data_IF_845920312125
#
_entry.id   IF_845920312125
#
_cell.length_a   1.000
_cell.length_b   1.000
_cell.length_c   1.000
_cell.angle_alpha   90.00
_cell.angle_beta   90.00
_cell.angle_gamma   90.00
#
_symmetry.space_group_name_H-M   'P 1'
#
loop_
_entity.id
_entity.type
_entity.pdbx_description
1 polymer ?
#
# COMPACT_ATOMS: atom_id res chain seq x y z
N UNK A 1 -0.81 -4.87 -6.27
CA UNK A 1 -0.80 -4.48 -4.77
C UNK A 1 -2.47 -5.31 -5.09
N UNK A 2 -2.94 -5.86 -3.64
CA UNK A 2 -4.41 -6.41 -3.32
C UNK A 2 -4.86 -5.43 -2.22
N UNK A 3 -5.91 -4.73 -2.82
CA UNK A 3 -6.76 -3.97 -1.76
C UNK A 3 -7.65 -4.63 -1.00
N UNK A 4 -6.96 -5.20 0.07
CA UNK A 4 -7.81 -5.98 1.13
C UNK A 4 -8.84 -5.00 2.15
N UNK A 5 -9.74 -5.19 2.89
CA UNK A 5 -10.32 -4.44 3.88
C UNK A 5 -9.86 -4.18 4.86
N UNK A 6 -8.06 -4.40 5.28
CA UNK A 6 -7.71 -3.75 5.87
C UNK A 6 -6.95 -2.54 4.89
N UNK A 7 -7.27 -1.55 5.95
CA UNK A 7 -6.40 0.14 5.19
C UNK A 7 -4.65 0.14 5.75
N UNK A 8 -4.64 -0.89 6.27
CA UNK A 8 -3.33 -0.51 6.73
C UNK A 8 -2.08 -1.22 5.59
N UNK A 9 -2.71 -2.49 5.17
CA UNK A 9 -1.60 -2.66 4.10
C UNK A 9 -1.83 -2.21 3.01
N UNK A 10 -3.18 -1.20 2.72
CA UNK A 10 -2.94 -0.47 0.80
C UNK A 10 -2.36 0.71 1.82
N UNK A 11 -2.61 1.12 3.18
CA UNK A 11 -1.74 2.66 2.75
C UNK A 11 -0.31 2.54 2.95
N UNK A 12 0.53 1.32 3.24
CA UNK A 12 1.43 1.10 3.33
C UNK A 12 1.91 0.99 1.61
N UNK A 13 1.37 0.46 1.02
CA UNK A 13 1.85 0.49 -0.47
C UNK A 13 1.84 1.85 -0.92
N UNK A 14 0.70 2.57 -0.66
CA UNK A 14 0.26 4.09 -1.25
C UNK A 14 1.58 4.96 -0.63
N UNK A 15 2.11 4.63 0.36
CA UNK A 15 3.26 5.47 0.81
C UNK A 15 4.69 5.30 0.26
N UNK A 16 4.75 3.87 0.00
CA UNK A 16 5.68 3.57 -1.04
C UNK A 16 5.87 3.30 -2.18
N UNK A 17 4.29 3.34 -3.16
CA UNK A 17 4.02 4.31 -4.90
C UNK A 17 4.66 5.83 -4.55
N UNK A 18 4.38 6.47 -3.77
CA UNK A 18 4.29 7.51 -3.84
C UNK A 18 5.61 8.64 -3.34
N UNK A 19 6.83 7.44 -3.11
CA UNK A 19 8.29 7.90 -3.27
C UNK A 19 8.72 8.10 -4.58
N UNK A 20 8.22 7.57 -5.54
CA UNK A 20 8.85 7.47 -7.05
C UNK A 20 7.36 8.02 -7.89
N UNK A 21 6.86 8.28 -7.26
CA UNK A 21 5.26 8.89 -8.27
C UNK A 21 4.97 10.01 -7.63
N UNK A 22 4.77 11.32 -8.46
CA UNK A 22 4.54 12.82 -7.96
C UNK A 22 3.03 13.09 -8.73
N UNK A 23 2.39 11.90 -9.65
CA UNK A 23 1.09 11.99 -10.22
C UNK A 23 -0.05 11.18 -8.99
N UNK A 24 -1.55 11.74 -9.24
CA UNK A 24 -2.56 11.12 -8.30
C UNK A 24 -2.52 9.24 -8.59
N UNK A 25 -3.02 8.77 -7.78
CA UNK A 25 -2.53 7.60 -7.30
C UNK A 25 -4.24 7.23 -7.36
N UNK A 26 -4.69 6.60 -7.95
CA UNK A 26 -6.08 5.98 -8.26
C UNK A 26 -5.96 4.01 -8.45
N UNK A 27 -6.93 4.08 -7.41
CA UNK A 27 -7.35 2.28 -7.30
C UNK A 27 -8.08 1.60 -8.71
N UNK A 28 -7.39 0.71 -9.44
CA UNK A 28 -8.39 0.10 -10.24
C UNK A 28 -9.08 -1.01 -9.88
N UNK A 29 -10.18 -1.84 -9.55
CA UNK A 29 -10.63 -3.09 -9.38
C UNK A 29 -10.80 -3.35 -10.48
N UNK A 30 -10.57 -5.07 -10.57
CA UNK A 30 -10.22 -6.12 -11.32
C UNK A 30 -10.71 -7.34 -10.97
N UNK A 31 -11.48 -8.38 -12.36
CA UNK A 31 -11.17 -9.77 -11.90
C UNK A 31 -10.42 -10.80 -12.62
N UNK A 32 -9.83 -11.54 -12.35
CA UNK A 32 -9.42 -12.38 -12.90
C UNK A 32 -9.81 -13.96 -12.50
N UNK A 33 -9.49 -14.75 -13.23
CA UNK A 33 -10.16 -16.41 -12.90
C UNK A 33 -9.31 -16.84 -11.18
N UNK A 34 -10.14 -17.39 -10.53
CA UNK A 34 -9.75 -18.28 -9.36
C UNK A 34 -8.22 -19.29 -9.87
N UNK A 35 -8.43 -19.71 -10.91
CA UNK A 35 -7.29 -20.98 -11.16
C UNK A 35 -6.31 -20.36 -12.09
N UNK A 36 -6.75 -18.94 -12.39
CA UNK A 36 -4.99 -18.46 -12.87
C UNK A 36 -3.66 -18.18 -12.37
N UNK A 37 -2.74 -18.83 -12.81
CA UNK A 37 -1.49 -18.93 -12.25
C UNK A 37 -0.90 -17.36 -11.96
N UNK A 38 -0.52 -16.79 -10.52
CA UNK A 38 0.13 -15.40 -10.52
C UNK A 38 1.24 -15.80 -9.02
N UNK A 39 1.59 -15.03 -8.99
CA UNK A 39 3.13 -14.89 -8.45
C UNK A 39 2.57 -14.08 -7.31
N UNK A 40 2.62 -14.68 -5.76
CA UNK A 40 2.28 -14.35 -4.44
C UNK A 40 3.83 -14.15 -3.74
N UNK A 41 3.64 -13.06 -2.39
CA UNK A 41 5.29 -13.37 -1.49
C UNK A 41 5.58 -11.84 -1.03
N UNK A 42 6.12 -11.79 0.03
CA UNK A 42 6.82 -10.42 0.35
C UNK A 42 7.88 -9.80 -0.77
N UNK A 43 7.93 -8.70 -0.61
CA UNK A 43 8.35 -7.84 -2.01
C UNK A 43 10.07 -8.10 -1.28
N UNK A 44 10.81 -8.58 -0.45
CA UNK A 44 11.88 -8.68 -0.11
C UNK A 44 12.25 -10.00 -0.29
N UNK A 45 11.51 -10.97 -0.73
CA UNK A 45 11.86 -12.03 -0.22
C UNK A 45 11.31 -13.16 -1.71
N UNK A 46 11.82 -14.58 -2.30
CA UNK A 46 10.97 -14.91 -3.79
C UNK A 46 9.57 -15.11 -4.01
N UNK A 47 8.99 -14.85 -4.73
CA UNK A 47 7.41 -15.08 -5.21
C UNK A 47 6.78 -16.27 -5.62
N UNK A 48 6.68 -16.71 -5.11
CA UNK A 48 5.83 -18.26 -5.15
C UNK A 48 4.36 -18.21 -6.31
N UNK A 49 4.90 -19.05 -7.58
CA UNK A 49 3.64 -19.41 -8.14
C UNK A 49 2.40 -20.35 -7.55
N UNK A 50 1.28 -19.35 -7.16
CA UNK A 50 0.28 -19.81 -6.79
C UNK A 50 -1.04 -19.67 -7.94
N UNK A 51 -2.11 -20.22 -7.22
CA UNK A 51 -3.71 -19.90 -8.40
C UNK A 51 -4.21 -18.24 -7.48
N UNK A 52 -4.44 -17.82 -8.33
CA UNK A 52 -5.16 -16.43 -7.81
C UNK A 52 -5.95 -16.74 -6.14
N UNK A 53 -7.04 -17.43 -6.54
CA UNK A 53 -7.58 -17.87 -5.27
C UNK A 53 -6.65 -18.04 -3.89
N UNK A 54 -5.53 -19.11 -4.30
CA UNK A 54 -4.63 -19.51 -3.16
C UNK A 54 -3.92 -18.27 -2.57
N UNK A 55 -3.64 -17.33 -3.85
CA UNK A 55 -2.47 -16.31 -3.43
C UNK A 55 -3.43 -15.53 -2.29
N UNK A 56 -4.22 -15.08 -2.54
CA UNK A 56 -5.44 -14.15 -2.00
C UNK A 56 -5.62 -14.73 -0.28
N UNK A 57 -5.98 -15.93 -0.22
CA UNK A 57 -6.12 -17.04 0.44
C UNK A 57 -4.60 -16.59 1.54
N UNK A 58 -3.51 -16.46 1.01
CA UNK A 58 -2.17 -16.45 1.78
C UNK A 58 -2.10 -15.09 2.18
N UNK A 59 -2.30 -13.74 1.48
CA UNK A 59 -2.13 -12.77 1.98
C UNK A 59 -3.23 -12.26 3.43
N UNK A 60 -4.98 -12.94 2.94
CA UNK A 60 -5.79 -12.77 4.29
C UNK A 60 -5.57 -13.62 5.36
N UNK A 61 -4.69 -14.84 5.34
CA UNK A 61 -4.10 -15.78 6.73
C UNK A 61 -3.41 -15.10 7.27
N UNK A 62 -2.12 -14.13 6.53
CA UNK A 62 -1.15 -13.54 6.80
C UNK A 62 -1.32 -12.89 8.41
N UNK A 63 -0.20 -13.72 9.56
CA UNK A 63 -0.57 -12.86 10.70
C UNK A 63 0.06 -11.27 10.41
N UNK A 64 1.06 -11.06 9.65
CA UNK A 64 1.37 -9.84 8.90
C UNK A 64 1.10 -9.38 7.59
N UNK A 65 0.39 -9.18 6.91
CA UNK A 65 0.58 -8.96 5.57
C UNK A 65 0.97 -7.81 5.05
N UNK A 66 1.81 -6.97 5.33
CA UNK A 66 2.41 -5.28 5.26
C UNK A 66 3.74 -6.30 4.56
N UNK A 67 4.20 -5.22 3.21
CA UNK A 67 4.64 -5.83 2.41
C UNK A 67 4.51 -6.93 1.00
N UNK A 68 3.27 -7.57 1.35
CA UNK A 68 2.86 -8.76 0.26
C UNK A 68 2.35 -8.22 -1.01
N UNK A 69 2.88 -8.84 -1.65
CA UNK A 69 2.21 -8.99 -3.53
C UNK A 69 1.52 -9.86 -3.62
N UNK A 70 0.81 -9.85 -5.04
CA UNK A 70 0.41 -10.77 -6.17
C UNK A 70 0.60 -9.91 -7.06
N UNK A 71 2.14 -10.43 -8.27
CA UNK A 71 1.88 -10.18 -9.50
C UNK A 71 1.45 -10.92 -10.20
N UNK A 72 0.23 -10.11 -11.30
CA UNK A 72 -0.57 -10.96 -12.31
C UNK A 72 0.75 -10.34 -13.72
N UNK A 73 1.01 -11.63 -14.45
CA UNK A 73 2.34 -11.84 -15.14
C UNK A 73 1.60 -11.77 -16.66
N UNK A 74 0.62 -11.13 -17.11
CA UNK A 74 0.09 -9.72 -18.10
C UNK A 74 -0.39 -9.05 -17.89
N UNK A 75 -0.68 -8.32 -18.86
CA UNK A 75 -1.83 -6.99 -18.86
C UNK A 75 -3.06 -7.62 -18.46
N UNK A 76 -3.86 -6.40 -17.95
CA UNK A 76 -5.30 -7.06 -17.52
C UNK A 76 -6.18 -5.97 -18.75
N UNK A 77 -6.73 -6.98 -19.08
CA UNK A 77 -7.59 -7.08 -20.24
C UNK A 77 -9.11 -5.58 -19.79
N UNK A 78 -9.55 -4.66 -20.92
CA UNK A 78 -10.17 -3.61 -20.34
C UNK A 78 -11.54 -4.47 -19.54
N UNK A 79 -12.35 -5.65 -20.33
CA UNK A 79 -13.30 -6.26 -19.68
C UNK A 79 -13.31 -6.90 -18.62
N UNK A 80 -11.47 -7.44 -17.93
CA UNK A 80 -11.34 -7.65 -16.36
C UNK A 80 -12.00 -6.29 -15.40
N UNK A 81 -11.95 -5.39 -15.82
CA UNK A 81 -11.59 -3.81 -14.82
C UNK A 81 -13.22 -3.64 -14.99
N UNK A 82 -13.56 -3.54 -13.60
CA UNK A 82 -14.56 -3.59 -12.86
C UNK A 82 -15.04 -2.05 -12.34
N UNK A 83 -13.83 -1.14 -11.78
CA UNK A 83 -14.55 0.34 -11.96
C UNK A 83 -13.12 0.87 -11.26
N UNK A 84 -12.80 1.75 -11.24
CA UNK A 84 -11.68 2.42 -10.76
C UNK A 84 -12.42 3.93 -10.05
N UNK A 85 -11.53 4.13 -8.78
CA UNK A 85 -11.94 4.54 -7.55
C UNK A 85 -10.85 5.44 -7.13
N UNK A 86 -11.19 6.72 -6.27
CA UNK A 86 -10.33 7.20 -5.77
C UNK A 86 -9.83 6.75 -4.80
N UNK A 87 -8.28 7.13 -4.22
CA UNK A 87 -7.66 6.22 -3.05
C UNK A 87 -6.98 7.94 -2.18
N UNK A 88 -6.78 8.19 -0.83
CA UNK A 88 -6.48 9.01 -0.21
C UNK A 88 -5.19 9.50 -0.92
N UNK A 89 -4.84 10.15 -1.32
CA UNK A 89 -3.86 11.09 -2.12
C UNK A 89 -2.33 11.86 -0.70
N UNK A 90 -3.45 11.72 0.71
CA UNK A 90 -1.98 12.41 2.00
C UNK A 90 -1.64 10.42 2.43
N UNK A 91 -0.62 10.51 2.46
CA UNK A 91 0.13 9.39 2.81
C UNK A 91 0.91 9.99 4.32
N UNK A 92 0.99 9.14 5.25
CA UNK A 92 1.87 9.36 6.15
C UNK A 92 1.62 8.93 7.27
N UNK A 93 2.19 9.11 9.09
CA UNK A 93 1.88 8.82 10.24
C UNK A 93 0.97 8.78 10.27
N UNK A 94 -0.11 10.10 10.07
CA UNK A 94 -1.50 10.21 10.94
C UNK A 94 -2.43 9.93 10.43
N UNK A 95 -2.14 8.58 9.52
CA UNK A 95 -3.36 8.38 8.65
C UNK A 95 -2.64 6.46 8.61
N UNK A 96 -1.64 6.23 9.30
CA UNK A 96 -1.13 5.22 9.99
C UNK A 96 -2.03 4.36 11.16
N UNK A 97 -2.92 3.21 10.83
CA UNK A 97 -3.97 2.84 12.14
C UNK A 97 -3.22 2.80 13.39
N UNK A 98 -2.04 2.32 13.41
CA UNK A 98 -1.89 1.70 15.01
C UNK A 98 -0.59 3.36 14.80
N UNK A 99 -1.01 4.59 14.51
CA UNK A 99 0.05 5.73 14.71
C UNK A 99 0.33 5.81 15.87
N UNK A 100 -1.42 5.68 16.60
CA UNK A 100 -0.77 6.21 18.48
C UNK A 100 -0.09 5.55 19.11
N UNK A 101 1.07 6.52 20.05
CA UNK A 101 1.67 6.22 20.69
C UNK A 101 3.02 6.28 20.18
N UNK A 102 3.56 6.63 18.70
CA UNK A 102 4.51 6.57 17.97
C UNK A 102 4.88 7.88 17.73
N UNK A 103 6.11 8.21 17.64
CA UNK A 103 6.76 9.62 17.43
C UNK A 103 6.27 9.94 15.95
N UNK A 104 5.91 10.80 15.66
CA UNK A 104 5.85 11.29 14.19
C UNK A 104 6.87 10.75 13.18
N UNK A 105 6.82 10.61 11.92
CA UNK A 105 8.32 10.60 11.30
C UNK A 105 7.88 12.37 10.42
N UNK A 106 8.73 13.20 10.84
CA UNK A 106 9.03 14.44 9.37
C UNK A 106 9.68 14.65 8.38
N UNK A 107 10.04 13.21 7.40
CA UNK A 107 10.15 13.37 6.43
C UNK A 107 9.61 14.12 5.84
N UNK A 108 9.71 14.67 4.24
CA UNK A 108 8.85 14.74 3.57
C UNK A 108 7.72 14.03 2.89
N UNK A 109 7.87 12.63 3.08
CA UNK A 109 6.54 12.06 2.30
C UNK A 109 5.39 11.79 3.45
N UNK A 110 5.90 11.85 4.50
CA UNK A 110 5.29 11.74 5.54
C UNK A 110 4.25 13.13 6.13
N UNK A 111 5.13 14.04 5.77
CA UNK A 111 5.00 15.14 6.26
C UNK A 111 4.88 16.13 4.78
N UNK A 112 3.82 16.03 4.26
CA UNK A 112 4.04 17.04 2.89
C UNK A 112 4.36 18.49 3.35
N UNK A 113 4.20 19.50 2.52
CA UNK A 113 4.61 20.63 2.77
C UNK A 113 2.71 21.03 2.55
N UNK A 114 2.73 22.30 3.71
CA UNK A 114 1.29 22.83 4.28
C UNK A 114 1.03 21.94 5.04
N UNK A 115 1.10 20.69 5.57
CA UNK A 115 0.73 19.69 6.42
C UNK A 115 0.39 20.77 7.23
N UNK A 116 -1.03 20.85 8.27
CA UNK A 116 -0.96 21.34 9.44
C UNK A 116 -0.40 20.64 10.53
N UNK A 117 0.23 21.81 11.46
CA UNK A 117 1.79 21.17 12.38
C UNK A 117 2.85 20.49 12.11
N UNK A 118 2.78 20.55 11.15
CA UNK A 118 4.38 19.78 10.20
C UNK A 118 5.39 20.72 10.70
N UNK A 119 5.48 21.90 11.16
CA UNK A 119 6.81 22.84 11.53
C UNK A 119 6.87 22.09 12.72
N UNK A 120 5.78 21.75 13.38
CA UNK A 120 5.94 21.74 14.78
C UNK A 120 6.38 19.93 14.97
N UNK A 121 6.47 19.05 14.01
CA UNK A 121 6.71 17.76 14.08
C UNK A 121 8.25 18.12 13.75
N UNK A 122 8.33 18.64 12.69
CA UNK A 122 9.68 19.03 12.17
C UNK A 122 10.89 19.71 13.06
N UNK A 123 10.06 20.32 14.09
CA UNK A 123 10.94 20.70 15.23
C UNK A 123 11.42 19.84 16.38
N UNK A 124 10.58 18.59 16.80
CA UNK A 124 10.57 17.61 17.85
C UNK A 124 11.94 16.46 17.20
N UNK A 125 11.54 16.46 15.83
CA UNK A 125 12.77 15.56 15.31
C UNK A 125 14.20 16.13 15.20
N UNK A 126 14.36 17.70 14.57
CA UNK A 126 15.40 17.96 14.91
C UNK A 126 16.57 18.54 16.24
N UNK A 127 15.01 17.95 17.24
CA UNK A 127 15.86 18.33 18.61
C UNK A 127 16.35 17.12 19.23
N UNK A 128 15.85 15.76 18.72
CA UNK A 128 16.32 14.24 18.96
C UNK A 128 17.26 13.55 18.29
N UNK A 129 18.27 14.49 16.92
CA UNK A 129 19.42 14.24 16.22
C UNK A 129 20.70 15.05 17.53
#
# INVERSE_FOLDING_TARGET
MPLLPNFYVSHQWLRELRRFHDGPLIAVDFVIPDDEEVLVGHYDRQLQPLTAAAAAAVIMRADDPRGYEILVPRAIEPKEIKRTRGVTQVVGWRYWPDAHGHAPCGCPLCLQPGTFGAAKIRRKESRQI
#
